data_IF_656178474008
#
_entry.id   IF_656178474008
#
_cell.length_a   1.000
_cell.length_b   1.000
_cell.length_c   1.000
_cell.angle_alpha   90.00
_cell.angle_beta   90.00
_cell.angle_gamma   90.00
#
_symmetry.space_group_name_H-M   'P 1'
#
loop_
_entity.id
_entity.type
_entity.pdbx_description
1 polymer ?
#
# COMPACT_ATOMS: atom_id res chain seq x y z
N UNK A 1 45.34 29.81 53.26
CA UNK A 1 44.56 28.65 53.74
C UNK A 1 42.59 29.73 52.87
N UNK A 2 42.25 28.89 51.75
CA UNK A 2 41.39 29.04 51.43
C UNK A 2 40.94 28.12 50.21
N UNK A 3 40.72 27.17 50.82
CA UNK A 3 40.14 25.80 50.12
C UNK A 3 39.05 26.04 48.96
N UNK A 4 38.79 25.92 48.12
CA UNK A 4 37.44 25.62 47.02
C UNK A 4 37.29 24.75 46.17
N UNK A 5 36.49 23.97 46.73
CA UNK A 5 36.38 22.69 46.47
C UNK A 5 35.85 22.45 44.98
N UNK A 6 36.20 22.12 44.19
CA UNK A 6 35.73 21.39 42.71
C UNK A 6 34.79 20.46 42.61
N UNK A 7 33.37 21.13 42.46
CA UNK A 7 32.24 20.66 42.22
C UNK A 7 31.88 19.75 40.94
N UNK A 8 32.67 17.83 41.00
CA UNK A 8 32.23 17.18 40.29
C UNK A 8 30.38 16.97 39.86
N UNK A 9 29.95 17.23 38.85
CA UNK A 9 28.47 17.11 38.60
C UNK A 9 28.43 15.74 37.87
N UNK A 10 28.06 15.15 38.92
CA UNK A 10 27.58 13.07 38.15
C UNK A 10 26.65 13.78 37.33
N UNK A 11 26.41 12.69 35.89
CA UNK A 11 25.16 12.91 34.96
C UNK A 11 23.83 12.34 36.02
N UNK A 12 23.21 13.64 36.26
CA UNK A 12 22.01 12.85 36.86
C UNK A 12 21.18 11.78 35.85
N UNK A 13 21.26 10.80 36.24
CA UNK A 13 20.25 9.34 35.75
C UNK A 13 18.92 9.83 35.12
N UNK A 14 18.83 10.27 34.18
CA UNK A 14 18.20 10.43 32.79
C UNK A 14 16.62 9.19 33.48
N UNK A 15 15.95 9.88 34.02
CA UNK A 15 14.31 9.18 34.63
C UNK A 15 13.99 8.23 33.55
N UNK A 16 13.42 7.07 33.85
CA UNK A 16 12.96 5.68 32.65
C UNK A 16 11.93 6.64 32.24
N UNK A 17 11.24 7.19 30.81
CA UNK A 17 10.01 7.42 30.26
C UNK A 17 9.59 6.09 30.46
N UNK A 18 8.30 6.40 31.09
CA UNK A 18 7.26 4.90 31.22
C UNK A 18 6.83 4.35 29.98
N UNK A 19 7.14 4.93 29.23
CA UNK A 19 6.61 4.68 27.29
C UNK A 19 7.99 4.26 26.77
N UNK A 20 9.23 3.73 27.27
CA UNK A 20 10.17 3.28 26.51
C UNK A 20 10.15 2.14 25.13
N UNK A 21 9.44 1.36 25.63
CA UNK A 21 9.03 0.36 24.49
C UNK A 21 7.95 1.12 23.62
N UNK A 22 6.54 1.39 23.73
CA UNK A 22 6.25 2.30 22.63
C UNK A 22 7.04 3.07 21.56
N UNK A 23 7.84 4.04 21.91
CA UNK A 23 8.78 4.69 21.86
C UNK A 23 10.00 4.09 20.72
N UNK A 24 10.61 2.61 20.99
CA UNK A 24 10.96 1.56 20.47
C UNK A 24 10.40 1.56 19.06
N UNK A 25 9.09 0.91 19.50
CA UNK A 25 8.24 0.34 18.75
C UNK A 25 7.75 1.08 17.38
N UNK A 26 7.75 2.48 17.82
CA UNK A 26 6.91 3.39 16.87
C UNK A 26 8.52 4.00 16.20
N UNK A 27 9.35 4.13 16.55
CA UNK A 27 11.27 4.05 15.63
C UNK A 27 11.45 2.92 14.61
N UNK A 28 10.77 1.91 15.51
CA UNK A 28 11.07 0.73 14.59
C UNK A 28 10.53 0.50 13.52
N UNK A 29 9.09 0.65 13.99
CA UNK A 29 7.57 1.06 12.59
C UNK A 29 8.41 1.89 11.84
N UNK A 30 8.55 3.01 12.24
CA UNK A 30 8.95 3.88 10.54
C UNK A 30 10.31 3.73 10.39
N UNK A 31 11.73 2.90 11.03
CA UNK A 31 12.69 2.40 10.12
C UNK A 31 12.25 1.14 9.09
N UNK A 32 11.66 0.13 9.76
CA UNK A 32 10.98 -1.10 8.91
C UNK A 32 10.16 -0.56 7.53
N UNK A 33 9.48 0.32 7.48
CA UNK A 33 8.68 1.15 6.66
C UNK A 33 9.08 1.82 5.26
N UNK A 34 10.30 2.43 6.02
CA UNK A 34 10.95 3.47 5.03
C UNK A 34 12.03 2.71 4.31
N UNK A 35 12.87 1.60 5.09
CA UNK A 35 14.47 0.81 4.93
C UNK A 35 13.73 -0.66 4.20
N UNK A 36 12.63 -1.31 4.72
CA UNK A 36 11.85 -2.26 4.70
C UNK A 36 12.66 -3.54 5.76
N UNK A 37 11.92 -4.38 6.08
CA UNK A 37 12.12 -5.39 6.97
C UNK A 37 14.12 -5.86 6.96
N UNK A 38 14.86 -5.88 5.78
CA UNK A 38 16.20 -6.41 6.10
C UNK A 38 17.26 -5.31 6.24
N UNK A 39 17.07 -4.01 5.39
CA UNK A 39 17.96 -2.57 5.35
C UNK A 39 18.22 -2.09 6.73
N UNK A 40 16.86 -2.26 7.62
CA UNK A 40 16.83 -1.83 8.93
C UNK A 40 17.47 -2.23 9.69
N UNK A 41 18.58 -1.61 10.55
CA UNK A 41 19.11 -2.58 11.75
C UNK A 41 19.14 -1.97 12.59
N UNK A 42 19.02 -2.58 14.39
CA UNK A 42 19.17 -2.67 15.49
C UNK A 42 19.83 -1.52 15.93
N UNK A 43 20.85 -1.49 15.40
CA UNK A 43 21.54 -0.08 15.86
C UNK A 43 21.38 1.37 15.56
N UNK A 44 20.48 1.49 13.94
CA UNK A 44 20.20 2.65 13.95
C UNK A 44 18.46 2.62 14.84
N UNK A 45 17.71 1.46 14.55
CA UNK A 45 16.25 1.70 15.81
C UNK A 45 16.91 2.24 17.17
N UNK A 46 18.02 1.83 18.07
CA UNK A 46 18.50 2.14 19.20
C UNK A 46 19.21 4.03 19.34
N UNK A 47 19.94 3.82 18.43
CA UNK A 47 20.21 5.34 17.71
C UNK A 47 19.22 6.14 17.81
N UNK A 48 18.27 6.38 16.77
CA UNK A 48 16.96 6.73 16.41
C UNK A 48 16.08 7.35 17.88
N UNK A 49 15.90 6.28 19.05
CA UNK A 49 15.33 6.60 20.27
C UNK A 49 16.23 6.93 21.34
N UNK A 50 17.70 7.05 21.34
CA UNK A 50 18.56 7.54 22.02
C UNK A 50 18.87 6.63 23.41
N UNK A 51 19.09 5.15 22.88
CA UNK A 51 19.86 3.89 23.59
C UNK A 51 20.47 3.29 22.90
N UNK A 52 21.25 2.42 23.99
CA UNK A 52 22.42 1.72 23.13
C UNK A 52 21.51 0.34 23.12
N UNK A 53 22.48 -0.42 21.83
CA UNK A 53 21.67 -1.78 20.95
C UNK A 53 21.88 -2.55 22.04
N UNK A 54 22.34 -2.66 22.88
CA UNK A 54 22.59 -3.49 24.28
C UNK A 54 21.31 -3.08 25.27
N UNK A 55 20.73 -2.00 25.41
CA UNK A 55 19.65 -1.39 25.84
C UNK A 55 18.39 -1.73 24.83
N UNK A 56 18.52 -1.74 23.88
CA UNK A 56 17.45 -2.41 22.96
C UNK A 56 16.92 -3.93 22.61
N UNK A 57 18.40 -4.44 23.09
CA UNK A 57 18.00 -6.06 22.98
C UNK A 57 17.37 -6.79 24.52
N UNK A 58 16.87 -5.68 25.38
CA UNK A 58 16.77 -5.57 26.69
C UNK A 58 14.86 -6.06 26.86
N UNK A 59 15.25 -5.12 25.65
CA UNK A 59 13.49 -5.11 25.35
C UNK A 59 12.90 -6.04 24.27
N UNK A 60 13.50 -6.30 23.19
CA UNK A 60 13.19 -7.13 22.06
C UNK A 60 14.20 -7.94 21.56
N UNK A 61 14.54 -9.56 22.49
CA UNK A 61 15.77 -10.44 22.21
C UNK A 61 16.35 -10.62 20.49
N UNK A 62 15.54 -10.31 19.72
CA UNK A 62 16.16 -9.71 18.07
C UNK A 62 15.06 -9.05 17.54
N UNK A 63 15.80 -8.49 15.86
CA UNK A 63 15.20 -8.04 15.08
C UNK A 63 14.04 -8.65 14.99
N UNK A 64 13.57 -9.50 14.86
CA UNK A 64 11.78 -10.58 14.11
C UNK A 64 10.94 -10.12 15.80
N UNK A 65 11.60 -10.04 16.78
CA UNK A 65 10.46 -9.67 18.20
C UNK A 65 9.80 -8.59 17.93
N UNK A 66 10.81 -7.17 17.89
CA UNK A 66 10.72 -6.28 17.64
C UNK A 66 9.61 -5.45 15.91
N UNK A 67 9.79 -6.59 15.15
CA UNK A 67 9.32 -6.34 13.99
C UNK A 67 7.73 -7.01 14.12
N UNK A 68 7.18 -8.24 14.98
CA UNK A 68 6.57 -8.92 15.13
C UNK A 68 5.50 -7.65 15.73
N UNK A 69 6.28 -7.65 17.05
CA UNK A 69 5.63 -6.16 17.40
C UNK A 69 4.89 -4.85 17.13
N UNK A 70 6.02 -4.49 16.25
CA UNK A 70 5.41 -3.26 15.29
C UNK A 70 4.41 -3.54 14.50
N UNK A 71 4.26 -4.92 13.40
CA UNK A 71 3.42 -5.41 12.74
C UNK A 71 1.84 -5.49 13.32
N UNK A 72 1.61 -5.99 15.11
CA UNK A 72 0.67 -5.67 15.48
C UNK A 72 0.08 -4.69 16.14
N UNK A 73 1.16 -3.74 16.42
CA UNK A 73 0.23 -2.70 16.87
C UNK A 73 -0.55 -1.22 16.23
N UNK A 74 -0.78 -1.66 14.67
CA UNK A 74 -1.51 -0.94 13.83
C UNK A 74 -2.67 -1.76 14.07
N UNK A 75 -2.54 -2.89 13.87
CA UNK A 75 -4.11 -3.84 14.17
C UNK A 75 -4.83 -3.95 15.51
N UNK A 76 -4.05 -3.58 16.66
CA UNK A 76 -4.30 -3.32 17.66
C UNK A 76 -5.23 -2.09 17.94
N UNK A 77 -4.07 -1.40 17.47
CA UNK A 77 -4.92 0.11 17.33
C UNK A 77 -6.32 0.18 16.77
N UNK A 78 -6.69 -1.00 15.30
CA UNK A 78 -8.05 -0.44 15.23
C UNK A 78 -8.81 -1.61 15.54
N UNK A 79 -8.44 -2.13 16.28
CA UNK A 79 -9.14 -3.02 17.02
C UNK A 79 -9.76 -2.31 18.42
N UNK A 80 -9.00 -2.14 19.26
CA UNK A 80 -9.10 -0.93 20.35
C UNK A 80 -9.90 -0.18 20.17
N UNK A 81 -9.47 0.39 18.79
CA UNK A 81 -10.61 1.98 18.29
C UNK A 81 -12.02 1.54 17.84
N UNK A 82 -12.27 0.21 17.55
CA UNK A 82 -13.79 -0.61 17.37
C UNK A 82 -14.11 -0.78 18.72
N UNK A 83 -13.53 -1.37 19.56
CA UNK A 83 -14.51 -2.14 20.59
C UNK A 83 -14.57 -0.90 21.07
N UNK A 84 -14.43 0.42 21.32
CA UNK A 84 -14.90 1.56 22.10
C UNK A 84 -16.23 2.10 21.25
N UNK A 85 -16.69 1.45 20.24
CA UNK A 85 -17.53 1.82 19.24
C UNK A 85 -18.73 0.93 19.79
N UNK A 86 -19.91 1.74 19.86
CA UNK A 86 -21.00 0.85 20.49
C UNK A 86 -21.43 -0.25 19.16
N UNK A 87 -21.95 -1.67 19.38
CA UNK A 87 -22.62 -2.70 18.41
C UNK A 87 -23.44 -2.19 17.32
N UNK A 88 -24.54 -0.96 17.43
CA UNK A 88 -25.82 -0.76 16.88
C UNK A 88 -25.36 1.55 16.28
N UNK A 89 -23.76 1.07 16.47
CA UNK A 89 -23.77 2.62 16.01
C UNK A 89 -23.62 2.41 14.22
N UNK A 90 -24.13 3.28 13.86
CA UNK A 90 -23.89 4.09 12.46
C UNK A 90 -22.67 3.50 11.84
N UNK A 91 -22.77 2.91 10.47
CA UNK A 91 -21.49 3.08 9.49
C UNK A 91 -20.21 4.52 9.75
N UNK A 92 -20.91 5.47 9.84
CA UNK A 92 -20.32 6.67 9.91
C UNK A 92 -19.30 6.76 10.98
N UNK A 93 -19.88 6.43 12.07
CA UNK A 93 -19.21 6.42 13.36
C UNK A 93 -17.94 5.56 13.47
N UNK A 94 -18.57 3.70 13.17
CA UNK A 94 -17.35 2.94 13.00
C UNK A 94 -16.16 3.30 11.79
N UNK A 95 -16.88 4.34 10.56
CA UNK A 95 -15.46 4.12 9.80
C UNK A 95 -14.51 5.58 10.35
N UNK A 96 -15.06 6.21 10.97
CA UNK A 96 -14.28 7.56 11.65
C UNK A 96 -13.04 7.12 12.50
N UNK A 97 -13.05 6.77 13.51
CA UNK A 97 -11.94 6.03 14.46
C UNK A 97 -11.54 5.10 13.44
N UNK A 98 -11.12 4.58 12.65
CA UNK A 98 -10.63 3.61 12.18
C UNK A 98 -10.19 4.34 10.52
N UNK A 99 -10.44 5.74 10.26
CA UNK A 99 -9.84 6.77 9.31
C UNK A 99 -8.55 7.26 10.19
N UNK A 100 -9.40 8.16 11.72
CA UNK A 100 -8.19 8.35 12.63
C UNK A 100 -6.99 7.70 12.64
N UNK A 101 -7.12 6.63 13.08
CA UNK A 101 -6.19 5.98 13.50
C UNK A 101 -5.27 5.60 12.62
N UNK A 102 -5.73 5.69 11.84
CA UNK A 102 -4.87 5.10 10.32
C UNK A 102 -4.41 6.19 9.67
N UNK A 103 -4.45 7.69 9.72
CA UNK A 103 -3.85 8.75 9.15
C UNK A 103 -2.76 9.34 10.58
N UNK A 104 -3.42 9.22 11.31
CA UNK A 104 -2.55 9.02 13.05
C UNK A 104 -0.81 8.72 12.82
N UNK A 105 -1.21 7.25 12.48
CA UNK A 105 -0.27 6.21 12.41
C UNK A 105 0.43 5.98 10.99
N UNK A 106 0.10 7.12 9.70
CA UNK A 106 -0.10 6.51 8.41
C UNK A 106 1.91 6.18 8.19
N UNK A 107 2.67 6.25 8.45
CA UNK A 107 4.22 6.34 8.53
C UNK A 107 4.49 5.00 9.12
N UNK A 108 4.12 4.35 10.18
CA UNK A 108 4.19 2.97 10.40
C UNK A 108 3.12 1.87 10.01
N UNK A 109 2.09 2.54 9.72
CA UNK A 109 0.87 1.99 9.46
C UNK A 109 0.53 0.47 7.40
N UNK A 110 1.85 0.73 6.89
CA UNK A 110 2.45 0.09 5.98
C UNK A 110 2.70 -0.99 5.94
N UNK A 111 3.52 -1.13 7.02
CA UNK A 111 4.44 -2.63 7.51
C UNK A 111 3.48 -3.98 7.31
N UNK A 112 1.94 -4.08 8.05
CA UNK A 112 1.07 -5.05 7.94
C UNK A 112 0.68 -5.36 6.80
N UNK A 113 0.58 -4.51 5.57
CA UNK A 113 -0.03 -4.95 4.36
C UNK A 113 1.43 -5.27 3.40
N UNK A 114 2.41 -4.78 3.63
CA UNK A 114 3.38 -5.35 2.47
C UNK A 114 4.73 -5.75 2.97
N UNK A 115 4.93 -6.19 4.55
CA UNK A 115 6.09 -6.91 5.71
C UNK A 115 5.32 -8.06 5.87
N UNK A 116 4.26 -8.37 5.95
CA UNK A 116 3.65 -9.62 6.78
C UNK A 116 4.36 -10.55 6.15
N UNK A 117 4.55 -11.08 4.74
CA UNK A 117 5.49 -12.00 4.11
C UNK A 117 7.29 -12.57 4.91
N UNK A 118 7.19 -11.67 5.90
CA UNK A 118 8.69 -11.69 7.02
C UNK A 118 7.88 -12.43 8.06
N UNK A 119 6.78 -12.52 8.64
CA UNK A 119 6.12 -12.89 9.65
C UNK A 119 6.45 -14.25 9.48
N UNK A 120 6.51 -15.32 10.23
CA UNK A 120 5.84 -16.49 10.61
C UNK A 120 4.40 -16.92 10.48
N UNK A 121 4.37 -18.57 10.16
CA UNK A 121 2.66 -18.81 10.01
C UNK A 121 2.12 -18.42 11.04
N UNK A 122 2.38 -18.59 12.95
CA UNK A 122 1.53 -18.46 13.71
C UNK A 122 1.53 -16.85 13.78
N UNK A 123 2.66 -15.98 13.80
CA UNK A 123 2.48 -14.34 13.82
C UNK A 123 1.60 -13.93 12.57
N UNK A 124 1.22 -14.38 11.13
CA UNK A 124 0.79 -14.15 10.20
C UNK A 124 -0.85 -14.55 10.35
N UNK A 125 -1.16 -15.65 11.14
CA UNK A 125 -2.08 -15.68 11.57
C UNK A 125 -3.06 -14.81 12.49
N UNK A 126 -2.13 -14.63 13.66
CA UNK A 126 -2.69 -14.02 15.06
C UNK A 126 -2.94 -12.35 14.04
N UNK A 127 -2.19 -11.95 12.85
CA UNK A 127 -2.67 -10.54 12.63
C UNK A 127 -3.57 -10.84 11.66
N UNK A 128 -3.49 -11.79 10.70
CA UNK A 128 -4.97 -11.95 9.84
C UNK A 128 -5.81 -12.09 10.69
N UNK A 129 -5.98 -12.46 11.75
CA UNK A 129 -7.53 -12.36 12.48
C UNK A 129 -7.85 -11.32 13.52
N UNK A 130 -6.91 -10.64 13.65
CA UNK A 130 -7.24 -8.48 14.13
C UNK A 130 -7.77 -8.06 12.56
N UNK A 131 -6.75 -8.45 11.39
CA UNK A 131 -7.83 -7.31 10.49
C UNK A 131 -9.42 -8.08 9.95
N UNK A 132 -9.62 -9.92 9.96
CA UNK A 132 -10.77 -10.35 10.06
C UNK A 132 -11.52 -9.32 10.42
N UNK A 133 -11.48 -9.53 12.10
CA UNK A 133 -12.33 -9.05 13.27
C UNK A 133 -12.64 -7.43 12.95
N UNK A 134 -11.80 -6.29 12.04
CA UNK A 134 -12.15 -5.22 11.70
C UNK A 134 -13.03 -5.25 10.35
N UNK A 135 -12.89 -6.19 9.14
CA UNK A 135 -13.39 -6.40 7.88
C UNK A 135 -14.79 -6.55 8.23
N UNK A 136 -15.39 -7.91 9.47
CA UNK A 136 -16.43 -8.59 9.69
C UNK A 136 -16.87 -7.20 10.17
N UNK A 137 -16.51 -6.34 11.41
CA UNK A 137 -17.09 -5.64 12.21
C UNK A 137 -17.79 -4.48 11.00
N UNK A 138 -17.08 -3.85 10.21
CA UNK A 138 -17.44 -3.01 8.90
C UNK A 138 -18.20 -3.67 8.30
N UNK A 139 -18.23 -4.79 7.60
CA UNK A 139 -19.28 -5.94 6.92
C UNK A 139 -20.54 -5.70 7.64
N UNK A 140 -20.66 -5.59 8.83
CA UNK A 140 -21.59 -6.15 9.98
C UNK A 140 -22.81 -4.48 9.92
N UNK A 141 -21.92 -3.47 9.98
CA UNK A 141 -22.74 -2.34 9.09
C UNK A 141 -23.36 -1.64 7.82
N UNK A 142 -22.80 -2.29 7.27
CA UNK A 142 -22.79 -2.15 6.04
C UNK A 142 -24.34 -3.01 5.26
N UNK A 143 -24.67 -4.22 6.20
CA UNK A 143 -25.80 -4.95 6.23
C UNK A 143 -26.94 -4.48 5.61
N UNK A 144 -28.12 -4.65 4.84
CA UNK A 144 -28.22 -6.19 4.52
C UNK A 144 -27.30 -6.44 2.92
N UNK A 145 -26.80 -5.13 2.18
CA UNK A 145 -26.33 -5.15 1.42
C UNK A 145 -25.57 -6.59 0.82
N UNK A 146 -25.77 -7.38 -0.47
CA UNK A 146 -25.76 -9.42 -1.01
C UNK A 146 -24.05 -8.39 -1.41
N UNK A 147 -23.47 -7.63 -1.32
CA UNK A 147 -22.01 -7.25 -1.83
C UNK A 147 -21.51 -6.69 -0.54
N UNK A 148 -21.48 -6.56 1.33
CA UNK A 148 -21.56 -6.00 2.03
C UNK A 148 -19.84 -6.32 2.32
N UNK A 149 -19.45 -7.45 2.43
CA UNK A 149 -18.01 -7.74 2.37
C UNK A 149 -17.09 -6.75 1.75
N UNK A 150 -17.60 -7.23 0.47
CA UNK A 150 -17.13 -6.30 -0.43
C UNK A 150 -16.71 -4.87 -0.88
N UNK A 151 -17.93 -4.13 -0.16
CA UNK A 151 -18.01 -2.84 0.15
C UNK A 151 -17.24 -2.82 1.50
N UNK A 152 -16.91 -3.58 2.51
CA UNK A 152 -16.54 -3.20 3.74
C UNK A 152 -14.88 -3.19 3.33
N UNK A 153 -14.77 -3.91 2.38
CA UNK A 153 -12.83 -3.79 2.35
C UNK A 153 -12.99 -2.70 1.31
N UNK A 154 -13.44 -2.25 0.63
CA UNK A 154 -13.31 -1.21 -0.46
C UNK A 154 -13.29 0.18 0.44
N UNK A 155 -14.21 0.20 1.25
CA UNK A 155 -13.92 1.10 2.47
C UNK A 155 -12.61 1.23 3.31
N UNK A 156 -12.02 -0.10 3.40
CA UNK A 156 -10.75 0.03 4.54
C UNK A 156 -9.75 -0.28 3.41
N UNK A 157 -10.04 -0.50 2.14
CA UNK A 157 -8.65 -0.14 1.39
C UNK A 157 -8.90 1.33 1.34
N UNK A 158 -10.38 2.51 1.09
CA UNK A 158 -9.39 3.91 0.86
C UNK A 158 -8.78 4.18 2.03
N UNK A 159 -9.49 3.63 3.48
CA UNK A 159 -8.90 4.67 5.01
C UNK A 159 -7.46 4.13 4.50
N UNK A 160 -7.21 2.73 4.13
CA UNK A 160 -5.66 1.99 4.40
C UNK A 160 -4.64 3.25 3.39
N UNK A 161 -5.40 3.40 1.94
CA UNK A 161 -4.19 3.57 1.33
C UNK A 161 -3.33 4.93 1.50
N UNK A 162 -3.60 6.13 2.51
CA UNK A 162 -3.62 6.94 3.10
C UNK A 162 -1.51 6.78 3.30
N UNK A 163 -1.40 4.90 3.55
CA UNK A 163 0.19 4.05 4.30
C UNK A 163 0.92 3.91 2.97
N UNK A 164 0.10 4.45 2.09
CA UNK A 164 0.64 3.58 1.08
C UNK A 164 1.54 4.72 0.01
N UNK A 165 1.48 6.45 -0.02
CA UNK A 165 1.63 7.45 -0.48
C UNK A 165 2.51 8.58 0.40
N UNK A 166 2.82 9.85 0.23
CA UNK A 166 2.94 10.48 1.01
C UNK A 166 2.93 12.38 0.72
N UNK A 167 1.38 12.04 -0.02
CA UNK A 167 0.51 13.31 -0.42
C UNK A 167 0.94 14.17 1.19
N UNK A 168 1.14 15.35 1.23
CA UNK A 168 1.17 16.34 2.04
C UNK A 168 0.06 17.52 2.52
N UNK A 169 -0.75 16.81 3.36
CA UNK A 169 -1.93 17.35 3.45
C UNK A 169 -2.42 17.28 5.38
N UNK A 170 -3.14 18.11 5.79
CA UNK A 170 -3.44 18.65 7.13
C UNK A 170 -4.22 17.42 7.27
N UNK A 171 -3.87 16.86 8.89
CA UNK A 171 -4.05 15.66 9.45
C UNK A 171 -5.94 15.02 9.87
N UNK A 172 -6.56 16.19 9.90
CA UNK A 172 -7.67 16.47 9.92
C UNK A 172 -8.76 16.58 8.95
N UNK A 173 -7.92 17.19 7.86
CA UNK A 173 -8.65 16.91 6.06
C UNK A 173 -8.38 15.68 5.44
N UNK A 174 -7.30 14.95 5.86
CA UNK A 174 -6.72 13.42 5.28
C UNK A 174 -8.07 12.69 6.29
N UNK A 175 -8.60 12.83 7.63
CA UNK A 175 -9.42 12.23 8.18
C UNK A 175 -11.00 12.60 7.56
N UNK A 176 -11.55 13.59 7.46
CA UNK A 176 -12.07 13.65 6.87
C UNK A 176 -12.83 13.30 5.96
N UNK A 177 -12.06 13.65 4.36
CA UNK A 177 -11.92 12.99 3.11
C UNK A 177 -12.37 11.48 3.01
N UNK A 178 -11.30 10.51 3.63
CA UNK A 178 -11.26 9.10 4.02
C UNK A 178 -12.20 8.55 4.59
N UNK A 179 -12.74 9.14 5.48
CA UNK A 179 -14.06 9.13 6.17
C UNK A 179 -15.69 9.12 4.96
N UNK A 180 -15.56 10.03 4.47
CA UNK A 180 -16.55 9.76 3.68
C UNK A 180 -16.48 9.69 2.18
N UNK A 181 -15.27 9.21 1.84
CA UNK A 181 -14.75 8.42 0.80
C UNK A 181 -15.17 6.67 1.08
N UNK A 182 -14.37 5.99 2.11
CA UNK A 182 -15.22 5.33 3.25
C UNK A 182 -16.87 4.94 2.98
N UNK A 183 -17.25 6.02 3.53
CA UNK A 183 -18.82 6.15 3.67
C UNK A 183 -19.44 5.90 2.56
N UNK A 184 -19.23 6.43 1.33
CA UNK A 184 -19.55 6.61 -0.12
C UNK A 184 -19.44 4.86 -0.51
N UNK A 185 -18.64 4.14 -0.51
CA UNK A 185 -18.44 3.36 -0.78
C UNK A 185 -18.96 1.84 -0.19
N UNK A 186 -19.26 2.38 1.47
CA UNK A 186 -20.27 1.37 2.54
C UNK A 186 -20.96 1.36 2.05
N UNK A 187 -21.92 2.61 1.62
CA UNK A 187 -23.44 3.09 1.20
C UNK A 187 -23.28 2.92 -0.30
N UNK A 188 -23.52 3.22 -0.99
CA UNK A 188 -22.96 3.21 -2.73
C UNK A 188 -24.41 1.94 -3.18
N UNK A 189 -25.61 2.88 -3.97
CA UNK A 189 -26.49 1.24 -4.27
C UNK A 189 -26.49 1.44 -5.13
N UNK A 190 -25.72 2.11 -6.60
CA UNK A 190 -25.51 2.15 -7.46
C UNK A 190 -24.36 1.46 -8.59
N UNK A 191 -24.31 0.71 -9.39
CA UNK A 191 -23.16 0.38 -9.86
C UNK A 191 -23.27 0.50 -11.44
N UNK A 192 -22.77 2.03 -11.44
CA UNK A 192 -23.07 2.71 -13.29
C UNK A 192 -22.37 1.65 -14.31
N UNK A 193 -22.77 0.63 -15.49
CA UNK A 193 -22.44 0.29 -16.40
C UNK A 193 -20.63 1.10 -16.88
N UNK A 194 -19.81 0.66 -16.25
CA UNK A 194 -18.22 1.16 -16.74
C UNK A 194 -18.63 1.05 -18.10
N UNK A 195 -17.70 1.90 -18.66
CA UNK A 195 -17.35 2.39 -20.22
C UNK A 195 -16.48 1.31 -20.63
N UNK A 196 -16.68 0.47 -21.65
CA UNK A 196 -16.35 -0.68 -22.45
C UNK A 196 -15.02 0.53 -23.11
N UNK A 197 -13.63 -0.37 -22.79
CA UNK A 197 -12.15 0.73 -22.56
C UNK A 197 -11.36 -1.21 -23.20
N UNK A 198 -10.38 -0.80 -24.10
CA UNK A 198 -9.31 -1.36 -24.65
C UNK A 198 -8.20 -1.40 -23.99
N UNK A 199 -7.56 -2.77 -23.61
CA UNK A 199 -5.95 -2.68 -23.49
C UNK A 199 -5.14 -2.95 -24.43
N UNK A 200 -3.79 -1.86 -24.40
CA UNK A 200 -3.06 -2.90 -25.26
C UNK A 200 -2.46 -3.91 -25.86
N UNK A 201 -2.48 -4.74 -26.55
CA UNK A 201 -1.85 -6.42 -26.63
C UNK A 201 -0.90 -6.36 -25.70
N UNK A 202 -0.74 -7.09 -24.82
CA UNK A 202 0.95 -7.61 -24.38
C UNK A 202 1.77 -7.55 -25.77
N UNK A 203 2.92 -7.14 -25.32
CA UNK A 203 4.07 -6.85 -26.71
C UNK A 203 4.69 -8.15 -26.43
N UNK A 204 4.49 -9.37 -27.96
CA UNK A 204 5.01 -10.41 -28.16
C UNK A 204 6.73 -10.02 -27.98
N UNK A 205 7.39 -11.21 -26.83
CA UNK A 205 8.75 -10.43 -26.75
C UNK A 205 9.46 -11.06 -27.61
N UNK A 206 9.96 -10.26 -28.45
CA UNK A 206 10.98 -10.46 -29.46
C UNK A 206 12.13 -10.26 -29.07
N UNK A 207 13.05 -9.48 -28.37
CA UNK A 207 13.86 -9.59 -27.49
C UNK A 207 14.15 -10.26 -26.70
N UNK A 208 15.69 -11.09 -26.45
CA UNK A 208 16.44 -11.28 -25.12
C UNK A 208 15.48 -10.87 -23.75
N UNK A 209 15.75 -9.24 -23.44
CA UNK A 209 15.37 -8.54 -22.64
C UNK A 209 13.80 -8.80 -22.48
N UNK A 210 13.32 -8.53 -23.53
CA UNK A 210 11.55 -9.06 -23.37
C UNK A 210 11.39 -10.11 -22.74
N UNK A 211 11.75 -11.59 -23.29
CA UNK A 211 11.77 -12.49 -22.62
C UNK A 211 11.86 -13.23 -21.57
N UNK A 212 12.96 -12.19 -21.24
CA UNK A 212 13.38 -12.75 -19.59
C UNK A 212 12.31 -11.78 -18.68
N UNK A 213 12.18 -10.64 -19.33
CA UNK A 213 10.80 -9.84 -18.60
C UNK A 213 9.51 -10.52 -18.21
N UNK A 214 9.26 -11.43 -19.57
CA UNK A 214 8.11 -12.07 -19.81
C UNK A 214 8.29 -13.36 -18.68
N UNK A 215 9.37 -13.45 -18.90
CA UNK A 215 9.24 -14.86 -18.11
C UNK A 215 9.31 -15.16 -16.36
N UNK A 216 10.02 -13.74 -15.94
CA UNK A 216 10.30 -13.70 -14.57
C UNK A 216 9.46 -13.28 -13.98
N UNK A 217 8.59 -11.99 -14.27
CA UNK A 217 7.51 -11.96 -13.37
C UNK A 217 6.31 -12.74 -12.95
N UNK A 218 6.00 -13.97 -14.06
CA UNK A 218 5.17 -15.39 -13.16
C UNK A 218 5.97 -16.31 -11.95
N UNK A 219 7.41 -16.24 -12.55
CA UNK A 219 8.10 -16.90 -11.27
C UNK A 219 8.06 -16.12 -9.74
N UNK A 220 8.55 -14.51 -10.02
CA UNK A 220 8.29 -13.73 -9.08
C UNK A 220 7.14 -13.81 -8.40
N UNK A 221 5.60 -13.57 -9.10
CA UNK A 221 4.09 -13.88 -8.04
C UNK A 221 4.59 -15.51 -7.90
N UNK A 222 4.49 -16.68 -8.64
CA UNK A 222 4.75 -18.28 -7.99
C UNK A 222 5.37 -18.28 -6.52
N UNK A 223 6.37 -18.03 -6.82
CA UNK A 223 7.69 -18.84 -5.80
C UNK A 223 7.75 -17.26 -4.87
N UNK A 224 7.88 -16.21 -5.29
CA UNK A 224 8.05 -15.07 -4.68
C UNK A 224 9.51 -14.34 -5.08
N UNK A 225 9.65 -13.26 -4.90
CA UNK A 225 10.79 -12.36 -5.42
C UNK A 225 12.39 -12.79 -4.66
N UNK A 226 11.88 -12.81 -3.73
CA UNK A 226 13.39 -13.23 -2.93
C UNK A 226 14.17 -14.74 -3.10
N UNK A 227 13.04 -15.59 -3.17
CA UNK A 227 13.32 -17.09 -3.35
C UNK A 227 13.87 -16.98 -5.06
N UNK A 228 13.62 -16.70 -5.91
CA UNK A 228 13.88 -16.73 -7.54
C UNK A 228 15.14 -16.30 -7.54
N UNK A 229 16.45 -16.81 -8.20
CA UNK A 229 17.41 -16.83 -8.42
C UNK A 229 17.63 -16.39 -10.03
N UNK A 230 18.93 -15.63 -10.81
CA UNK A 230 19.17 -15.31 -11.52
C UNK A 230 19.20 -16.46 -12.66
N UNK A 231 19.57 -17.73 -11.93
CA UNK A 231 19.79 -18.87 -12.81
C UNK A 231 18.14 -19.31 -13.47
N UNK A 232 17.36 -19.93 -12.44
CA UNK A 232 15.84 -20.11 -12.50
C UNK A 232 15.17 -19.31 -13.38
N UNK A 233 15.80 -18.05 -13.30
CA UNK A 233 15.02 -16.99 -14.75
C UNK A 233 15.87 -17.91 -15.96
N UNK A 234 17.16 -17.51 -15.98
CA UNK A 234 17.89 -18.02 -17.14
C UNK A 234 17.55 -19.32 -17.90
N UNK A 235 17.27 -19.91 -17.01
CA UNK A 235 16.58 -21.54 -17.17
C UNK A 235 15.65 -21.36 -18.15
N UNK A 236 14.50 -20.44 -17.54
CA UNK A 236 13.49 -20.26 -18.13
C UNK A 236 12.96 -20.00 -19.29
N UNK A 237 13.90 -19.16 -20.13
CA UNK A 237 14.40 -18.59 -21.34
C UNK A 237 15.33 -19.38 -22.34
N UNK A 238 15.51 -20.45 -21.52
CA UNK A 238 16.72 -21.48 -22.24
C UNK A 238 17.69 -20.74 -22.51
N UNK A 239 18.07 -19.92 -21.36
CA UNK A 239 19.73 -19.12 -20.83
C UNK A 239 20.27 -20.13 -20.14
N UNK A 240 21.91 -20.16 -20.53
CA UNK A 240 22.83 -20.29 -19.05
C UNK A 240 22.93 -19.19 -18.27
N UNK A 241 23.28 -19.31 -16.74
CA UNK A 241 22.80 -17.93 -16.10
C UNK A 241 23.88 -17.10 -16.50
N UNK A 242 24.81 -17.23 -16.89
CA UNK A 242 26.00 -15.93 -17.38
C UNK A 242 25.28 -15.30 -18.21
N UNK A 243 24.90 -16.12 -19.13
CA UNK A 243 23.85 -14.71 -20.76
C UNK A 243 23.41 -14.06 -19.29
N UNK A 244 22.68 -14.07 -19.20
CA UNK A 244 21.25 -13.08 -18.08
C UNK A 244 22.29 -12.08 -17.60
N UNK A 245 23.42 -11.87 -17.22
CA UNK A 245 24.14 -10.73 -16.65
C UNK A 245 23.97 -9.94 -17.93
N UNK A 246 24.41 -10.47 -19.25
CA UNK A 246 24.47 -9.37 -20.51
C UNK A 246 23.35 -8.65 -20.56
N UNK A 247 22.14 -9.11 -20.11
CA UNK A 247 21.10 -8.29 -20.22
C UNK A 247 20.44 -7.33 -18.27
N UNK A 248 20.16 -8.38 -17.81
CA UNK A 248 20.34 -7.54 -16.62
C UNK A 248 21.49 -8.32 -15.55
N UNK A 249 22.33 -6.69 -14.51
CA UNK A 249 23.07 -7.38 -13.73
C UNK A 249 22.28 -7.99 -12.47
N UNK A 250 20.86 -7.78 -11.87
CA UNK A 250 20.38 -8.57 -10.96
C UNK A 250 18.92 -8.82 -11.25
N UNK A 251 17.75 -9.18 -9.95
CA UNK A 251 17.06 -9.30 -10.31
C UNK A 251 15.83 -8.51 -10.15
N UNK A 252 16.84 -7.34 -9.25
CA UNK A 252 16.00 -6.27 -9.31
C UNK A 252 15.64 -5.14 -9.88
N UNK A 253 16.66 -5.09 -11.39
CA UNK A 253 16.66 -4.26 -12.64
C UNK A 253 15.43 -5.20 -13.18
N UNK A 254 15.61 -5.89 -13.39
CA UNK A 254 14.54 -7.14 -14.03
C UNK A 254 12.98 -6.65 -13.65
N UNK A 255 12.75 -6.42 -12.45
CA UNK A 255 11.33 -6.04 -11.43
C UNK A 255 11.38 -5.24 -11.92
N UNK A 256 12.05 -3.84 -12.12
CA UNK A 256 11.87 -2.32 -11.96
C UNK A 256 12.01 -2.22 -13.14
N UNK A 257 12.42 -2.99 -14.31
CA UNK A 257 12.14 -2.62 -15.65
C UNK A 257 10.55 -3.18 -16.33
N UNK A 258 9.90 -4.56 -15.79
CA UNK A 258 8.77 -5.15 -15.90
C UNK A 258 7.52 -3.92 -15.51
N UNK A 259 8.32 -3.36 -14.00
CA UNK A 259 7.11 -2.44 -13.52
C UNK A 259 6.71 -1.39 -14.65
N UNK A 260 8.42 -0.50 -14.91
CA UNK A 260 8.01 0.80 -16.10
C UNK A 260 7.95 0.33 -17.22
N UNK A 261 8.08 -1.08 -18.09
CA UNK A 261 6.41 -1.97 -19.30
C UNK A 261 5.43 -1.61 -19.34
N UNK A 262 5.11 -2.23 -17.73
CA UNK A 262 3.81 -1.98 -17.56
C UNK A 262 3.01 -0.59 -16.93
N UNK A 263 3.80 0.03 -16.71
CA UNK A 263 3.86 1.77 -16.25
C UNK A 263 3.10 2.29 -17.94
N UNK A 264 4.24 1.94 -18.76
CA UNK A 264 4.11 2.46 -19.95
C UNK A 264 2.57 2.38 -20.84
N UNK A 265 2.44 0.76 -21.00
CA UNK A 265 1.42 0.16 -21.53
C UNK A 265 -0.12 0.66 -20.53
N UNK A 266 -0.14 1.11 -19.29
CA UNK A 266 -1.13 1.66 -18.79
C UNK A 266 -1.09 3.41 -19.32
N UNK A 267 -0.50 3.72 -19.62
CA UNK A 267 -0.56 5.23 -19.99
C UNK A 267 -0.56 5.16 -21.63
N UNK A 268 -0.51 4.33 -22.40
CA UNK A 268 -0.52 4.00 -23.36
C UNK A 268 -2.15 3.92 -23.72
N UNK A 269 -2.50 3.27 -22.55
CA UNK A 269 -4.22 2.36 -22.63
C UNK A 269 -5.36 3.62 -22.16
N UNK A 270 -4.76 4.52 -20.75
CA UNK A 270 -5.06 5.75 -20.81
C UNK A 270 -4.85 6.99 -21.83
N UNK A 271 -4.51 7.17 -22.58
CA UNK A 271 -4.27 8.02 -23.92
C UNK A 271 -5.05 7.48 -24.82
N UNK A 272 -5.26 6.21 -25.27
CA UNK A 272 -5.92 5.65 -26.36
C UNK A 272 -7.78 5.63 -25.72
N UNK A 273 -7.88 5.28 -24.59
CA UNK A 273 -9.04 5.49 -24.21
C UNK A 273 -10.10 6.87 -24.22
N UNK A 274 -8.93 7.99 -23.64
CA UNK A 274 -9.18 9.03 -23.90
C UNK A 274 -9.58 9.89 -24.84
N UNK A 275 -8.48 9.17 -26.15
CA UNK A 275 -8.55 10.56 -27.20
C UNK A 275 -10.31 10.52 -27.61
N UNK A 276 -10.47 11.72 -28.07
CA UNK A 276 -11.77 12.42 -27.72
C UNK A 276 -12.73 12.17 -26.51
N UNK A 277 -12.50 12.00 -26.10
CA UNK A 277 -13.68 11.95 -24.41
C UNK A 277 -12.86 13.06 -23.99
N UNK A 278 -14.17 14.14 -23.10
CA UNK A 278 -14.22 14.96 -22.68
C UNK A 278 -15.52 15.10 -21.74
N UNK A 279 -14.72 16.05 -20.75
CA UNK A 279 -15.72 16.43 -19.39
C UNK A 279 -15.98 15.47 -18.73
N UNK A 280 -17.96 15.34 -18.17
CA UNK A 280 -17.49 14.14 -16.93
C UNK A 280 -17.29 12.86 -17.51
N UNK A 281 -17.32 13.02 -18.58
CA UNK A 281 -16.96 10.72 -19.52
C UNK A 281 -15.52 10.75 -19.30
N UNK A 282 -14.83 11.64 -19.05
CA UNK A 282 -12.94 12.04 -18.65
C UNK A 282 -12.76 10.42 -17.54
N UNK A 283 -13.39 10.74 -16.39
CA UNK A 283 -13.33 9.87 -15.09
C UNK A 283 -14.22 8.38 -14.88
N UNK A 284 -15.23 8.22 -15.59
CA UNK A 284 -15.34 6.56 -15.96
C UNK A 284 -14.88 5.87 -16.91
N UNK A 285 -14.28 6.81 -18.03
CA UNK A 285 -13.51 5.79 -18.45
C UNK A 285 -12.01 5.83 -18.30
N UNK A 286 -11.09 6.85 -17.27
CA UNK A 286 -10.00 6.52 -16.65
C UNK A 286 -10.22 5.42 -15.39
N UNK A 287 -11.21 5.34 -15.02
CA UNK A 287 -11.59 4.14 -14.24
C UNK A 287 -11.49 2.77 -14.60
N UNK A 288 -12.43 2.78 -15.58
CA UNK A 288 -12.29 1.67 -16.16
C UNK A 288 -11.20 1.24 -16.91
N UNK A 289 -10.60 1.88 -17.52
CA UNK A 289 -9.06 1.47 -18.13
C UNK A 289 -8.07 1.22 -16.71
N UNK A 290 -8.05 1.71 -15.85
CA UNK A 290 -7.38 1.64 -14.40
C UNK A 290 -7.98 0.11 -13.97
N UNK A 291 -9.20 -0.46 -14.09
CA UNK A 291 -9.61 -1.58 -13.19
C UNK A 291 -9.49 -2.33 -14.28
N UNK A 292 -9.60 -2.39 -15.45
CA UNK A 292 -9.18 -3.68 -16.49
C UNK A 292 -7.63 -3.55 -16.62
N UNK A 293 -7.14 -2.72 -16.36
CA UNK A 293 -5.69 -2.67 -16.44
C UNK A 293 -5.14 -3.50 -15.50
N UNK A 294 -5.40 -3.45 -13.85
CA UNK A 294 -5.27 -4.15 -12.75
C UNK A 294 -5.75 -5.71 -12.51
N UNK A 295 -6.90 -5.95 -12.97
CA UNK A 295 -6.90 -7.07 -13.08
C UNK A 295 -5.91 -7.63 -14.25
N UNK A 296 -5.66 -7.41 -15.71
CA UNK A 296 -5.30 -7.79 -16.43
C UNK A 296 -3.45 -8.26 -15.91
N UNK A 297 -3.15 -7.41 -15.73
CA UNK A 297 -1.45 -7.65 -14.97
C UNK A 297 -1.44 -7.05 -13.16
N UNK A 298 -2.35 -8.46 -12.88
CA UNK A 298 -2.48 -8.41 -11.46
C UNK A 298 -1.37 -9.22 -10.86
N UNK A 299 -0.21 -10.11 -11.39
CA UNK A 299 0.50 -10.58 -11.21
C UNK A 299 1.88 -9.96 -10.78
N UNK A 300 2.02 -8.79 -11.86
CA UNK A 300 3.30 -7.69 -11.87
C UNK A 300 2.39 -6.76 -10.43
N UNK A 301 1.54 -6.24 -10.37
CA UNK A 301 1.17 -5.35 -9.27
C UNK A 301 1.25 -6.46 -7.98
N UNK A 302 0.81 -7.10 -7.73
CA UNK A 302 1.44 -8.05 -6.40
C UNK A 302 2.46 -7.69 -6.12
N UNK A 303 3.41 -8.59 -6.95
CA UNK A 303 4.98 -8.41 -6.90
C UNK A 303 5.51 -6.92 -6.73
N UNK A 304 5.37 -6.27 -7.30
CA UNK A 304 5.43 -4.68 -7.22
C UNK A 304 5.32 -3.93 -6.04
N UNK A 305 4.14 -4.21 -5.78
CA UNK A 305 3.35 -3.95 -4.49
C UNK A 305 4.62 -4.41 -2.98
N UNK A 306 4.75 -5.27 -3.34
CA UNK A 306 5.55 -5.85 -2.06
C UNK A 306 7.01 -5.80 -1.99
N UNK A 307 7.76 -5.59 -3.16
CA UNK A 307 8.83 -5.16 -3.52
C UNK A 307 9.68 -4.13 -3.58
N UNK A 308 8.76 -2.79 -4.29
CA UNK A 308 8.72 -1.30 -4.54
C UNK A 308 10.00 -1.23 -3.30
N UNK A 309 9.27 -0.84 -2.47
CA UNK A 309 9.72 -0.45 -1.18
C UNK A 309 11.22 -0.51 -0.98
N UNK A 310 11.70 -2.30 -1.03
CA UNK A 310 13.11 -2.67 -0.75
C UNK A 310 14.11 -2.00 -2.02
N UNK A 311 13.47 -1.66 -3.42
CA UNK A 311 14.35 -1.61 -4.54
C UNK A 311 15.22 -0.35 -4.05
N UNK A 312 16.95 -0.23 -4.31
CA UNK A 312 17.78 0.99 -4.61
C UNK A 312 17.24 1.95 -4.83
N UNK A 313 17.01 3.08 -4.87
CA UNK A 313 17.34 4.66 -5.36
C UNK A 313 17.02 4.88 -6.29
N UNK A 314 17.43 4.05 -7.08
CA UNK A 314 18.06 4.69 -8.40
C UNK A 314 17.19 3.85 -9.19
N UNK A 315 16.34 2.77 -8.96
CA UNK A 315 15.25 1.76 -9.41
C UNK A 315 14.06 2.41 -9.41
N UNK A 316 13.98 3.05 -8.19
CA UNK A 316 12.96 3.70 -7.69
C UNK A 316 12.40 4.89 -8.00
N UNK A 317 13.47 5.24 -8.46
CA UNK A 317 13.12 6.90 -9.10
C UNK A 317 12.78 6.96 -10.36
N UNK A 318 12.43 6.27 -11.30
CA UNK A 318 11.76 6.08 -12.90
C UNK A 318 10.68 5.16 -12.50
N UNK A 319 10.07 4.53 -11.13
CA UNK A 319 8.49 4.11 -11.35
C UNK A 319 8.06 5.14 -10.45
N UNK A 320 8.74 6.16 -9.71
CA UNK A 320 7.71 7.21 -8.85
C UNK A 320 7.57 8.23 -9.61
N UNK A 321 8.59 8.65 -10.59
CA UNK A 321 8.34 9.34 -12.08
C UNK A 321 6.81 8.83 -12.85
N UNK A 322 6.83 7.99 -13.26
CA UNK A 322 5.90 7.02 -13.53
C UNK A 322 4.57 6.89 -13.40
N UNK A 323 4.42 7.07 -11.62
CA UNK A 323 3.39 6.79 -11.05
C UNK A 323 3.05 8.09 -11.07
N UNK A 324 3.91 9.12 -10.69
CA UNK A 324 3.70 10.72 -10.40
C UNK A 324 3.08 11.97 -12.01
N UNK A 325 3.05 10.98 -12.52
CA UNK A 325 2.31 11.65 -14.14
C UNK A 325 1.44 10.58 -14.51
N UNK A 326 1.02 9.13 -14.06
CA UNK A 326 -0.25 8.77 -14.10
C UNK A 326 -1.16 9.70 -13.04
N UNK A 327 -0.69 9.69 -11.73
CA UNK A 327 -1.90 10.48 -10.68
C UNK A 327 -1.78 11.76 -11.44
N UNK A 328 -1.08 12.41 -11.63
CA UNK A 328 -1.32 14.09 -12.21
C UNK A 328 -2.08 14.11 -13.36
N UNK A 329 -2.57 13.09 -14.29
CA UNK A 329 -3.53 12.89 -15.33
C UNK A 329 -5.40 12.61 -14.39
N UNK A 330 -5.29 12.08 -13.59
CA UNK A 330 -6.59 11.77 -12.35
C UNK A 330 -6.66 13.02 -11.53
N UNK A 331 -5.43 13.43 -10.60
CA UNK A 331 -5.56 14.89 -10.30
C UNK A 331 -6.29 15.95 -11.50
N UNK A 332 -5.72 16.06 -12.16
CA UNK A 332 -6.39 17.26 -13.08
C UNK A 332 -7.87 16.79 -13.64
N UNK A 333 -8.31 15.89 -14.09
CA UNK A 333 -9.82 15.42 -14.40
C UNK A 333 -10.85 15.27 -13.46
N UNK A 334 -10.11 14.87 -12.06
CA UNK A 334 -11.05 14.99 -10.34
C UNK A 334 -11.12 16.01 -10.27
N UNK A 335 -10.18 17.43 -10.69
CA UNK A 335 -10.41 18.53 -10.24
C UNK A 335 -11.37 19.45 -11.16
N UNK A 336 -11.73 18.81 -12.22
CA UNK A 336 -12.40 19.50 -13.06
C UNK A 336 -13.49 19.17 -12.81
N UNK A 337 -13.76 17.47 -12.65
CA UNK A 337 -15.35 17.41 -12.10
C UNK A 337 -15.51 17.81 -10.84
N UNK A 338 -15.13 18.04 -9.59
CA UNK A 338 -14.95 18.55 -8.65
C UNK A 338 -14.12 19.62 -8.24
N UNK A 339 -14.40 21.12 -8.47
CA UNK A 339 -13.84 22.36 -8.65
C UNK A 339 -13.62 23.03 -7.20
N UNK A 340 -14.32 22.09 -6.36
CA UNK A 340 -14.48 22.26 -5.05
C UNK A 340 -13.30 21.91 -4.29
N UNK A 341 -12.18 20.80 -4.99
CA UNK A 341 -11.25 20.11 -4.34
C UNK A 341 -9.67 20.61 -5.04
N UNK A 342 -9.24 21.04 -3.64
CA UNK A 342 -7.38 21.07 -4.23
C UNK A 342 -6.39 20.21 -4.64
N UNK A 343 -5.68 20.57 -5.06
CA UNK A 343 -4.78 19.40 -5.85
C UNK A 343 -4.20 18.33 -5.03
N UNK A 344 -4.21 18.49 -3.33
CA UNK A 344 -3.90 17.32 -2.37
C UNK A 344 -5.11 16.83 -1.32
N UNK A 345 -6.09 17.26 -1.97
CA UNK A 345 -7.62 16.47 -1.65
C UNK A 345 -7.81 15.54 -2.79
N UNK A 346 -7.48 16.15 -4.16
CA UNK A 346 -7.81 15.51 -5.26
C UNK A 346 -6.88 13.79 -5.23
N UNK A 347 -5.52 13.89 -5.03
CA UNK A 347 -5.02 13.08 -4.82
C UNK A 347 -4.80 12.40 -4.30
N UNK A 348 -5.58 12.40 -2.64
CA UNK A 348 -5.79 11.61 -1.64
C UNK A 348 -7.24 10.80 -2.44
N UNK A 349 -8.49 11.13 -2.58
CA UNK A 349 -9.13 10.71 -3.32
C UNK A 349 -8.85 9.50 -4.17
N UNK A 350 -7.48 10.09 -5.29
CA UNK A 350 -7.56 9.07 -6.39
C UNK A 350 -6.64 7.78 -5.59
N UNK A 351 -5.65 8.17 -4.35
CA UNK A 351 -5.15 6.87 -3.85
C UNK A 351 -6.17 6.39 -3.07
N UNK A 352 -7.38 6.86 -2.52
CA UNK A 352 -8.06 5.72 -1.97
C UNK A 352 -9.20 5.20 -2.54
N UNK A 353 -9.22 5.75 -3.75
CA UNK A 353 -10.03 5.08 -5.42
C UNK A 353 -8.67 3.67 -5.32
N UNK A 354 -7.48 3.72 -5.34
CA UNK A 354 -6.72 2.53 -5.78
C UNK A 354 -6.81 1.93 -4.67
N UNK A 355 -6.70 1.73 -3.66
CA UNK A 355 -6.77 1.33 -2.59
C UNK A 355 -8.05 0.69 -2.65
N UNK A 356 -9.05 1.07 -2.99
CA UNK A 356 -10.43 0.51 -3.07
C UNK A 356 -10.46 -0.62 -4.07
N UNK A 357 -9.52 -0.05 -5.10
CA UNK A 357 -9.73 -1.34 -6.35
C UNK A 357 -8.48 -2.76 -5.75
N UNK A 358 -7.28 -2.24 -5.34
CA UNK A 358 -6.58 -3.33 -4.75
C UNK A 358 -7.03 -4.13 -3.48
N UNK A 359 -7.87 -4.09 -2.95
CA UNK A 359 -8.58 -4.77 -1.77
C UNK A 359 -9.80 -5.75 -1.94
N UNK A 360 -10.65 -4.88 -3.49
CA UNK A 360 -11.55 -5.49 -3.87
C UNK A 360 -10.97 -6.55 -4.61
N UNK A 361 -10.20 -6.37 -5.34
CA UNK A 361 -9.51 -7.01 -6.44
C UNK A 361 -8.91 -8.21 -6.08
N UNK A 362 -8.16 -8.57 -4.80
CA UNK A 362 -7.75 -9.16 -4.01
C UNK A 362 -8.69 -10.20 -3.56
N UNK A 363 -9.90 -9.27 -2.65
CA UNK A 363 -10.83 -10.61 -2.39
C UNK A 363 -11.67 -11.24 -3.69
N UNK A 364 -12.09 -10.54 -4.56
CA UNK A 364 -12.09 -11.77 -5.78
C UNK A 364 -11.29 -12.36 -6.21
N UNK A 365 -9.82 -12.43 -5.83
CA UNK A 365 -8.89 -13.26 -6.47
C UNK A 365 -8.10 -13.07 -8.05
N UNK A 366 -8.60 -11.35 -7.87
CA UNK A 366 -8.90 -10.91 -9.44
C UNK A 366 -9.09 -11.59 -10.62
N UNK A 367 -10.50 -12.77 -10.45
CA UNK A 367 -10.82 -13.00 -10.94
C UNK A 367 -11.58 -12.58 -12.15
N UNK A 368 -11.14 -12.21 -13.71
CA UNK A 368 -11.35 -11.12 -14.74
C UNK A 368 -12.79 -11.40 -15.34
N UNK A 369 -13.88 -10.54 -14.96
CA UNK A 369 -15.36 -10.87 -15.55
C UNK A 369 -15.55 -9.69 -15.67
N UNK A 370 -16.52 -9.49 -16.48
CA UNK A 370 -17.34 -8.24 -16.84
C UNK A 370 -18.02 -7.90 -15.72
N UNK A 371 -18.79 -8.76 -14.77
CA UNK A 371 -19.33 -7.73 -13.41
C UNK A 371 -18.25 -7.66 -12.38
N UNK A 372 -16.84 -8.61 -12.36
CA UNK A 372 -16.03 -7.61 -11.36
C UNK A 372 -15.55 -6.36 -11.82
N UNK A 373 -14.69 -6.28 -13.07
CA UNK A 373 -14.38 -4.96 -13.40
C UNK A 373 -15.61 -3.81 -13.48
N UNK A 374 -16.82 -3.92 -13.60
CA UNK A 374 -18.07 -2.63 -13.08
C UNK A 374 -18.45 -3.00 -11.80
N UNK A 375 -18.29 -3.77 -10.73
CA UNK A 375 -18.24 -3.67 -9.32
C UNK A 375 -17.15 -2.91 -8.93
N UNK A 376 -15.77 -3.16 -9.46
CA UNK A 376 -14.55 -2.35 -9.00
C UNK A 376 -14.62 -1.15 -9.75
N UNK A 377 -14.95 -0.69 -10.48
CA UNK A 377 -15.13 0.60 -11.46
C UNK A 377 -15.92 1.71 -10.70
N UNK A 378 -17.03 1.02 -10.13
CA UNK A 378 -17.99 2.31 -9.56
C UNK A 378 -17.38 1.95 -7.92
N UNK A 379 -16.84 1.01 -7.42
CA UNK A 379 -15.77 1.43 -6.14
C UNK A 379 -15.01 2.76 -6.47
N UNK A 380 -14.03 2.75 -7.60
CA UNK A 380 -13.55 3.44 -7.98
C UNK A 380 -14.38 4.80 -7.83
N UNK A 381 -14.78 4.89 -8.58
CA UNK A 381 -15.62 6.10 -8.62
C UNK A 381 -16.13 6.49 -7.62
N UNK A 382 -16.98 5.78 -6.59
CA UNK A 382 -17.75 6.39 -5.62
C UNK A 382 -16.40 6.86 -4.90
N UNK A 383 -15.49 6.45 -4.81
CA UNK A 383 -14.49 6.39 -3.53
C UNK A 383 -13.82 8.08 -4.02
N UNK A 384 -14.15 8.36 -5.57
CA UNK A 384 -13.68 9.88 -5.82
C UNK A 384 -14.72 11.22 -5.40
N UNK A 385 -15.60 10.56 -5.43
CA UNK A 385 -17.45 11.12 -5.02
C UNK A 385 -18.11 11.38 -6.36
N UNK A 386 -17.96 10.44 -6.85
CA UNK A 386 -18.73 10.68 -8.54
C UNK A 386 -20.02 9.90 -8.68
#
# INVERSE_FOLDING_TARGET
MCSGSAVTSEPAAATRPRNRKQLIVEAAGRAFSERGYHAASMEEIAAAVGITAAALYRHFPNKYALFTECANVMADRLVVALDAVPPDAPAAEVLRPLARVTVAHRESGGLYRWEARYLDRADRRVLSAKFAQVVARVTDVVRPSPDAELRAVAALGAIGSITMHRTSIAHHRAENLLTESALRLATSTTTPAAPSVELPAQPVPRTRRAQILAAAVPLFERDGFATVTNARIAEAVGLVPSALYRHFPNKAEILAAACLQAAGLLSQAVEQNLHGTTGAQALPVLAATYVAYSFEHTALTNVAAAELGGLPASLQRPLILAQREHIAVWEEQLRLARPDLDAHQARVLVHAGFGAVVETGRRLRWEDTPDHRAAVTAFLLSALGL
#
